data_IF_401981119227
#
_entry.id   IF_401981119227
#
_cell.length_a   1.000
_cell.length_b   1.000
_cell.length_c   1.000
_cell.angle_alpha   90.00
_cell.angle_beta   90.00
_cell.angle_gamma   90.00
#
_symmetry.space_group_name_H-M   'P 1'
#
loop_
_entity.id
_entity.type
_entity.pdbx_description
1 polymer ?
#
# COMPACT_ATOMS: atom_id res chain seq x y z
N UNK A 1 -18.57 19.33 0.47
CA UNK A 1 -17.16 18.74 1.01
C UNK A 1 -17.27 18.52 2.48
N UNK A 2 -16.43 17.57 3.02
CA UNK A 2 -16.20 17.64 4.44
C UNK A 2 -14.96 18.97 4.64
N UNK A 3 -16.23 18.84 5.85
CA UNK A 3 -15.45 20.55 7.05
C UNK A 3 -14.17 20.01 7.60
N UNK A 4 -13.07 20.17 7.56
CA UNK A 4 -12.09 19.75 8.21
C UNK A 4 -11.75 20.72 9.33
N UNK A 5 -11.50 20.61 10.67
CA UNK A 5 -11.06 21.18 11.77
C UNK A 5 -9.50 21.37 11.78
N UNK A 6 -8.28 22.37 11.33
CA UNK A 6 -7.09 22.63 11.87
C UNK A 6 -6.96 22.95 12.97
N UNK A 7 -5.90 22.44 13.03
CA UNK A 7 -4.81 23.25 14.88
C UNK A 7 -4.57 24.54 14.41
N UNK A 8 -4.15 25.27 15.22
CA UNK A 8 -3.83 26.63 14.62
C UNK A 8 -2.28 26.37 13.77
N UNK A 9 -1.55 25.61 14.22
CA UNK A 9 -0.41 25.54 14.04
C UNK A 9 -0.39 24.89 12.40
N UNK A 10 -1.24 24.00 12.56
CA UNK A 10 -1.58 23.29 10.82
C UNK A 10 -2.10 24.36 10.17
N UNK A 11 -3.16 25.41 10.53
CA UNK A 11 -3.24 26.78 9.39
C UNK A 11 -2.47 27.29 9.18
N UNK A 12 -1.86 27.74 10.40
CA UNK A 12 -0.27 28.78 9.77
C UNK A 12 0.87 28.25 8.61
N UNK A 13 1.04 26.80 8.65
CA UNK A 13 1.46 26.07 7.89
C UNK A 13 1.20 26.35 6.62
N UNK A 14 -0.12 25.20 6.60
CA UNK A 14 -0.92 25.61 4.89
C UNK A 14 -1.33 27.14 4.64
N UNK A 15 -1.08 28.43 5.14
CA UNK A 15 -1.19 29.55 5.04
C UNK A 15 0.05 29.98 4.40
N UNK A 16 0.94 29.37 5.40
CA UNK A 16 2.77 30.00 4.07
C UNK A 16 2.89 29.21 3.04
N UNK A 17 2.47 27.79 3.19
CA UNK A 17 2.28 27.36 2.20
C UNK A 17 1.81 27.92 0.79
N UNK A 18 0.53 28.34 0.89
CA UNK A 18 -0.05 29.12 0.06
C UNK A 18 0.53 30.67 -0.20
N UNK A 19 1.10 31.26 0.96
CA UNK A 19 1.56 32.61 0.28
C UNK A 19 2.53 32.25 -0.56
N UNK A 20 3.28 31.51 -0.50
CA UNK A 20 4.63 31.20 -0.85
C UNK A 20 4.41 31.29 -2.61
N UNK A 21 3.12 30.51 -3.12
CA UNK A 21 2.75 30.10 -4.39
C UNK A 21 2.81 28.67 -4.27
N UNK A 22 3.43 27.55 -3.50
CA UNK A 22 3.42 26.56 -3.69
C UNK A 22 1.95 25.78 -4.05
N UNK A 23 0.79 25.99 -3.46
CA UNK A 23 -0.51 25.34 -3.73
C UNK A 23 -1.53 27.06 -3.65
N UNK A 24 -2.34 26.83 -4.52
CA UNK A 24 -3.05 27.92 -5.04
C UNK A 24 -4.26 27.76 -3.49
N UNK A 25 -4.49 27.05 -2.48
CA UNK A 25 -6.06 26.80 -1.84
C UNK A 25 -5.71 25.60 -0.69
N UNK A 26 -5.88 24.99 0.69
CA UNK A 26 -6.14 24.55 1.04
C UNK A 26 -6.85 23.17 1.13
N UNK A 27 -7.63 22.63 0.14
CA UNK A 27 -7.89 21.56 -0.73
C UNK A 27 -6.66 21.04 -1.43
N UNK A 28 -5.97 21.87 -1.94
CA UNK A 28 -4.68 21.25 -2.67
C UNK A 28 -3.91 21.05 -1.75
N UNK A 29 -3.08 21.54 -0.65
CA UNK A 29 -2.37 20.99 0.75
C UNK A 29 -3.15 19.66 1.12
N UNK A 30 -3.98 19.80 1.34
CA UNK A 30 -4.76 18.74 1.69
C UNK A 30 -4.54 17.11 0.84
N UNK A 31 -4.82 17.59 -0.39
CA UNK A 31 -4.59 16.35 -1.70
C UNK A 31 -2.89 15.85 -1.60
N UNK A 32 -2.45 16.88 -1.22
CA UNK A 32 -0.76 16.97 -1.47
C UNK A 32 -0.98 15.97 -0.07
N UNK A 33 -1.05 16.27 1.20
CA UNK A 33 -0.63 15.64 2.63
C UNK A 33 -1.24 14.33 2.41
N UNK A 34 -2.76 14.02 1.80
CA UNK A 34 -3.05 12.50 1.66
C UNK A 34 -2.49 11.71 0.50
N UNK A 35 -1.93 12.17 -0.33
CA UNK A 35 -0.81 11.83 -1.55
C UNK A 35 0.20 11.03 -0.75
N UNK A 36 0.87 11.87 0.09
CA UNK A 36 2.04 11.38 0.89
C UNK A 36 1.91 10.53 1.99
N UNK A 37 0.78 10.28 2.39
CA UNK A 37 0.53 9.59 3.39
C UNK A 37 -0.16 7.68 2.90
N UNK A 38 -0.79 7.96 1.66
CA UNK A 38 -0.77 7.02 0.64
C UNK A 38 0.32 6.30 0.38
N UNK A 39 1.11 7.18 -0.25
CA UNK A 39 2.77 6.75 -0.74
C UNK A 39 3.54 5.69 0.23
N UNK A 40 3.27 6.39 1.34
CA UNK A 40 3.84 5.97 2.77
C UNK A 40 3.49 4.66 3.10
N UNK A 41 2.01 4.45 3.25
CA UNK A 41 1.17 3.29 3.38
C UNK A 41 1.82 2.34 2.30
N UNK A 42 1.52 2.60 1.24
CA UNK A 42 1.97 1.18 0.22
C UNK A 42 3.50 1.06 0.12
N UNK A 43 4.44 1.77 0.62
CA UNK A 43 6.17 1.76 0.61
C UNK A 43 5.83 0.67 2.57
N UNK A 44 4.96 1.18 3.31
CA UNK A 44 5.00 -0.25 4.33
C UNK A 44 4.48 -1.28 4.33
N UNK A 45 3.67 -1.27 3.86
CA UNK A 45 3.11 -2.52 3.23
C UNK A 45 3.72 -3.23 2.22
N UNK A 46 4.53 -2.74 1.04
CA UNK A 46 6.35 -2.93 0.30
C UNK A 46 7.05 -3.88 1.49
N UNK A 47 7.08 -3.22 1.94
CA UNK A 47 8.41 -3.30 3.10
C UNK A 47 8.01 -4.99 3.86
N UNK A 48 7.05 -4.45 4.15
CA UNK A 48 6.48 -5.46 5.08
C UNK A 48 6.22 -6.99 4.16
N UNK A 49 5.65 -7.12 3.16
CA UNK A 49 5.92 -8.37 2.05
C UNK A 49 7.25 -8.65 1.97
N UNK A 50 7.65 -8.08 1.81
CA UNK A 50 9.63 -8.12 1.16
C UNK A 50 10.16 -8.51 2.01
N UNK A 51 10.02 -8.02 4.13
CA UNK A 51 10.35 -8.76 4.77
C UNK A 51 9.38 -10.77 5.23
N UNK A 52 8.63 -10.45 4.65
CA UNK A 52 8.08 -11.59 4.94
C UNK A 52 8.37 -12.58 4.01
N UNK A 53 8.80 -12.07 2.90
CA UNK A 53 9.18 -13.34 2.10
C UNK A 53 11.10 -13.48 1.54
N UNK A 54 11.72 -12.90 2.21
CA UNK A 54 13.03 -12.95 2.77
C UNK A 54 13.42 -13.92 3.90
N UNK A 55 12.17 -13.86 4.58
CA UNK A 55 12.38 -14.92 6.06
C UNK A 55 11.64 -16.26 5.19
N UNK A 56 10.74 -15.78 4.31
CA UNK A 56 10.00 -17.42 3.77
C UNK A 56 11.15 -18.17 2.90
N UNK A 57 11.76 -17.17 2.16
CA UNK A 57 13.01 -18.05 1.90
C UNK A 57 14.19 -18.35 2.42
N UNK A 58 14.63 -17.72 3.32
CA UNK A 58 15.60 -18.22 4.24
C UNK A 58 14.98 -19.67 5.08
N UNK A 59 14.08 -19.81 4.76
CA UNK A 59 13.74 -20.93 5.83
C UNK A 59 13.84 -22.17 4.90
N UNK A 60 13.28 -21.53 3.32
CA UNK A 60 13.16 -22.58 2.49
C UNK A 60 14.68 -23.17 1.46
N UNK A 61 15.23 -21.94 2.08
CA UNK A 61 16.85 -22.95 1.60
C UNK A 61 17.35 -22.97 2.40
N UNK A 62 16.84 -23.07 3.90
CA UNK A 62 17.42 -24.16 5.16
C UNK A 62 16.51 -25.52 5.42
N UNK A 63 15.77 -25.74 4.05
CA UNK A 63 15.04 -26.68 3.82
C UNK A 63 13.84 -26.83 4.43
N UNK A 64 13.05 -26.05 5.21
CA UNK A 64 11.41 -26.00 5.70
C UNK A 64 10.73 -25.65 4.45
N UNK A 65 10.30 -26.29 3.40
CA UNK A 65 9.78 -26.04 2.42
C UNK A 65 8.96 -27.77 2.08
N UNK A 66 7.84 -27.95 1.28
CA UNK A 66 7.34 -29.16 0.79
C UNK A 66 7.12 -28.65 -0.63
N UNK A 67 7.00 -30.33 -1.26
CA UNK A 67 6.15 -30.11 -2.60
C UNK A 67 5.12 -29.62 -2.28
N UNK A 68 4.64 -28.33 -3.20
CA UNK A 68 3.54 -27.80 -3.63
C UNK A 68 2.74 -28.65 -4.28
N UNK A 69 1.36 -29.24 -4.30
CA UNK A 69 0.38 -29.66 -5.53
C UNK A 69 -0.63 -28.91 -5.73
N UNK A 70 -0.81 -28.27 -6.32
CA UNK A 70 -1.19 -27.15 -6.87
C UNK A 70 -3.03 -27.78 -7.56
N UNK A 71 -2.81 -28.93 -7.70
CA UNK A 71 -3.87 -29.52 -8.40
C UNK A 71 -5.20 -29.88 -6.95
N UNK A 72 -4.23 -30.49 -5.72
CA UNK A 72 -4.70 -30.39 -4.37
C UNK A 72 -5.41 -29.44 -3.80
N UNK A 73 -4.65 -28.48 -4.07
CA UNK A 73 -5.00 -27.27 -3.31
C UNK A 73 -6.55 -26.42 -4.15
N UNK A 74 -6.22 -26.70 -5.57
CA UNK A 74 -7.37 -25.97 -5.55
C UNK A 74 -7.73 -26.80 -7.34
N UNK A 75 -8.91 -27.65 -6.71
CA UNK A 75 -9.24 -28.45 -7.25
C UNK A 75 -9.97 -28.18 -8.18
N UNK A 76 -11.16 -27.06 -7.89
CA UNK A 76 -12.25 -26.37 -8.62
C UNK A 76 -11.38 -25.19 -9.97
N UNK A 77 -10.03 -25.09 -9.92
CA UNK A 77 -9.19 -24.32 -10.76
C UNK A 77 -8.82 -25.67 -11.88
N UNK A 78 -8.33 -26.41 -11.49
CA UNK A 78 -8.29 -27.56 -12.75
C UNK A 78 -9.17 -28.70 -12.72
N UNK A 79 -10.35 -28.67 -12.06
CA UNK A 79 -11.23 -29.57 -12.72
C UNK A 79 -11.41 -29.93 -14.79
N UNK A 80 -12.37 -30.81 -14.84
CA UNK A 80 -12.15 -31.43 -15.96
C UNK A 80 -13.69 -30.26 -16.64
N UNK A 81 -13.72 -29.28 -16.65
CA UNK A 81 -14.64 -28.03 -17.13
C UNK A 81 -13.97 -27.21 -18.01
N UNK A 82 -12.46 -26.30 -17.34
CA UNK A 82 -12.12 -25.41 -17.46
C UNK A 82 -10.91 -25.98 -19.15
N UNK A 83 -10.74 -26.95 -19.88
CA UNK A 83 -10.09 -26.77 -20.54
C UNK A 83 -10.88 -26.62 -22.01
N UNK A 84 -10.93 -25.07 -22.21
CA UNK A 84 -11.91 -25.05 -23.27
C UNK A 84 -12.12 -23.35 -23.72
N UNK A 85 -11.40 -22.64 -24.64
CA UNK A 85 -11.44 -21.67 -25.66
C UNK A 85 -10.11 -21.04 -25.60
#
# INVERSE_FOLDING_TARGET
>A
MPNVHLTHAMQDYVQSQIKSGAYANLSEVVRAGIRLLMEKDGARQFYALKSELEEAVTDAEGGAHSAFDPVAFEPDAFGPGRTGA
#
